data_IF_551755766172
#
_entry.id   IF_551755766172
#
_cell.length_a   1.000
_cell.length_b   1.000
_cell.length_c   1.000
_cell.angle_alpha   90.00
_cell.angle_beta   90.00
_cell.angle_gamma   90.00
#
_symmetry.space_group_name_H-M   'P 1'
#
loop_
_entity.id
_entity.type
_entity.pdbx_description
1 polymer ?
#
# COMPACT_ATOMS: atom_id res chain seq x y z
N UNK A 1 19.14 5.75 0.48
CA UNK A 1 18.63 6.73 1.11
C UNK A 1 18.83 7.25 2.37
N UNK A 2 18.79 8.86 2.36
CA UNK A 2 19.40 9.20 3.92
C UNK A 2 18.40 8.54 5.44
N UNK A 3 18.90 8.31 6.24
CA UNK A 3 18.46 8.20 7.25
C UNK A 3 16.86 8.59 7.96
N UNK A 4 17.10 9.92 7.70
CA UNK A 4 15.88 10.93 8.36
C UNK A 4 14.49 10.63 7.27
N UNK A 5 14.67 10.32 5.43
CA UNK A 5 14.23 10.14 4.86
C UNK A 5 13.19 8.59 4.68
N UNK A 6 13.99 7.87 5.27
CA UNK A 6 13.64 6.39 5.87
C UNK A 6 12.65 6.26 6.44
N UNK A 7 12.67 6.88 7.42
CA UNK A 7 11.89 7.12 8.57
C UNK A 7 10.33 7.97 8.16
N UNK A 8 10.75 8.86 7.68
CA UNK A 8 9.59 9.70 7.44
C UNK A 8 8.50 8.91 6.40
N UNK A 9 9.73 8.18 5.37
CA UNK A 9 8.74 7.16 4.28
C UNK A 9 7.94 5.70 5.04
N UNK A 10 8.30 5.34 6.23
CA UNK A 10 8.14 4.29 6.96
C UNK A 10 7.00 4.86 7.45
N UNK A 11 6.81 6.16 8.11
CA UNK A 11 5.65 6.65 8.68
C UNK A 11 4.77 6.97 8.09
N UNK A 12 4.68 7.21 7.12
CA UNK A 12 3.74 7.19 5.26
C UNK A 12 3.17 5.89 5.08
N UNK A 13 4.10 4.69 5.06
CA UNK A 13 3.77 3.58 4.68
C UNK A 13 2.61 3.24 6.20
N UNK A 14 3.10 3.13 7.26
CA UNK A 14 1.89 2.82 8.07
C UNK A 14 0.89 3.53 8.68
N UNK A 15 1.10 5.19 8.46
CA UNK A 15 -0.25 6.23 8.18
C UNK A 15 -1.40 5.39 7.19
N UNK A 16 -0.63 5.37 5.90
CA UNK A 16 -1.67 4.77 4.82
C UNK A 16 -2.13 3.22 5.66
N UNK A 17 -1.23 2.31 6.26
CA UNK A 17 -2.11 1.19 6.50
C UNK A 17 -3.35 1.31 7.38
N UNK A 18 -2.89 2.14 8.03
CA UNK A 18 -4.26 2.59 9.21
C UNK A 18 -5.31 3.61 8.38
N UNK A 19 -4.87 4.16 7.37
CA UNK A 19 -6.12 4.76 7.16
C UNK A 19 -6.47 3.95 5.22
N UNK A 20 -6.28 2.97 5.38
CA UNK A 20 -6.99 1.63 4.24
C UNK A 20 -6.62 2.37 2.87
N UNK A 21 -5.38 3.18 2.84
CA UNK A 21 -5.14 3.69 1.28
C UNK A 21 -3.74 3.15 0.66
N UNK A 22 -3.69 2.99 -0.48
CA UNK A 22 -2.72 2.61 -0.92
C UNK A 22 -1.09 2.95 -0.98
N UNK A 23 0.21 2.07 -0.22
CA UNK A 23 1.08 2.47 -0.34
C UNK A 23 1.73 3.28 -1.38
N UNK A 24 1.97 3.06 -2.44
CA UNK A 24 2.22 3.59 -3.85
C UNK A 24 1.61 4.45 -4.13
N UNK A 25 0.18 5.05 -4.62
CA UNK A 25 -0.61 6.03 -4.88
C UNK A 25 -1.55 6.80 -3.85
N UNK A 26 -1.69 6.00 -2.54
CA UNK A 26 -2.65 7.17 -1.68
C UNK A 26 -3.97 7.36 -2.07
N UNK A 27 -4.27 6.23 -2.70
CA UNK A 27 -5.86 6.12 -2.87
C UNK A 27 -6.60 4.88 -2.17
N UNK A 28 -8.00 5.31 -1.78
CA UNK A 28 -8.44 4.49 -1.27
C UNK A 28 -8.44 2.81 -1.92
N UNK A 29 -8.64 1.79 -0.84
CA UNK A 29 -8.67 0.04 -1.24
C UNK A 29 -9.92 -0.10 -1.54
N UNK A 30 -10.14 -1.30 -1.97
CA UNK A 30 -11.42 -1.86 -2.67
C UNK A 30 -11.85 -1.39 -1.54
N UNK A 31 -11.87 -1.70 -0.05
CA UNK A 31 -12.47 -2.42 0.95
C UNK A 31 -13.42 -1.76 2.35
N UNK A 32 -12.41 -0.21 1.42
CA UNK A 32 -12.76 1.05 1.88
C UNK A 32 -14.14 2.01 0.47
N UNK A 33 -14.31 1.51 -0.22
CA UNK A 33 -15.05 1.87 -1.48
C UNK A 33 -16.73 1.50 -0.86
N UNK A 34 -17.66 2.66 -1.59
CA UNK A 34 -19.07 1.79 -1.08
C UNK A 34 -19.23 1.09 -2.20
N UNK A 35 -20.37 0.62 -1.59
CA UNK A 35 -20.89 -0.85 -2.50
C UNK A 35 -21.07 -0.75 -3.91
N UNK A 36 -21.63 0.31 -4.69
CA UNK A 36 -21.75 0.52 -6.47
C UNK A 36 -20.20 0.60 -6.88
N UNK A 37 -18.75 0.99 -6.03
CA UNK A 37 -17.79 1.07 -6.58
C UNK A 37 -16.58 0.13 -6.20
N UNK A 38 -16.98 -0.54 -5.17
CA UNK A 38 -16.68 -2.10 -4.66
C UNK A 38 -16.73 -3.08 -5.40
N UNK A 39 -15.30 -3.59 -6.29
CA UNK A 39 -15.47 -4.67 -6.72
C UNK A 39 -15.32 -6.13 -6.38
N UNK A 40 -16.34 -6.97 -6.67
CA UNK A 40 -16.42 -8.12 -5.37
C UNK A 40 -15.41 -8.89 -6.21
N UNK A 41 -14.93 -8.90 -7.45
CA UNK A 41 -14.09 -9.80 -7.99
C UNK A 41 -12.54 -9.42 -7.37
N UNK A 42 -12.27 -8.29 -6.87
CA UNK A 42 -10.92 -8.79 -5.82
C UNK A 42 -11.32 -8.50 -4.99
N UNK A 43 -9.92 -8.72 -3.58
CA UNK A 43 -9.70 -8.36 -2.60
C UNK A 43 -10.09 -6.86 -2.58
N UNK A 44 -10.66 -6.51 -0.33
CA UNK A 44 -10.59 -5.28 -0.07
C UNK A 44 -9.81 -5.06 0.01
N UNK A 45 -8.18 -5.03 0.39
CA UNK A 45 -7.15 -4.45 0.33
C UNK A 45 -6.72 -3.94 -1.04
N UNK A 46 -7.11 -4.51 -2.09
CA UNK A 46 -6.59 -4.22 -3.30
C UNK A 46 -7.29 -2.56 -3.99
N UNK A 47 -6.31 -2.26 -4.40
CA UNK A 47 -5.52 -1.13 -4.76
C UNK A 47 -6.28 -0.80 -6.89
N UNK A 48 -7.36 0.06 -6.91
CA UNK A 48 -8.04 -0.07 -8.71
C UNK A 48 -6.67 0.51 -9.67
N UNK A 49 -5.72 1.52 -8.92
CA UNK A 49 -4.84 2.54 -9.60
C UNK A 49 -3.66 1.82 -9.80
N UNK A 50 -3.12 1.18 -8.71
CA UNK A 50 -1.84 0.36 -8.73
C UNK A 50 -1.59 -1.08 -9.27
N UNK A 51 -2.73 -1.41 -9.59
CA UNK A 51 -2.90 -2.97 -10.28
C UNK A 51 -1.73 -3.48 -10.98
N UNK A 52 -0.42 -3.37 -11.57
CA UNK A 52 0.11 -3.90 -11.97
C UNK A 52 1.82 -3.85 -10.70
N UNK A 53 1.41 -3.19 -9.49
CA UNK A 53 2.40 -3.39 -8.35
C UNK A 53 1.98 -4.24 -7.19
N UNK A 54 0.71 -4.90 -7.51
CA UNK A 54 0.25 -5.14 -5.98
C UNK A 54 -0.68 -6.65 -6.54
N UNK A 55 -0.54 -7.30 -6.46
CA UNK A 55 -1.49 -8.49 -6.25
C UNK A 55 -2.33 -8.92 -5.99
N UNK A 56 -3.92 -8.94 -6.17
CA UNK A 56 -5.15 -8.50 -5.71
C UNK A 56 -5.38 -9.91 -4.86
N UNK A 57 -4.26 -10.66 -4.44
CA UNK A 57 -4.68 -11.70 -3.50
C UNK A 57 -3.44 -11.22 -2.52
N UNK A 58 -2.87 -10.23 -2.53
CA UNK A 58 -1.79 -10.29 -1.54
C UNK A 58 -2.34 -10.08 -0.20
N UNK A 59 -1.98 -10.66 0.82
CA UNK A 59 -2.00 -9.81 1.92
C UNK A 59 -1.80 -8.56 2.35
N UNK A 60 -2.74 -7.57 2.67
CA UNK A 60 -2.05 -6.75 2.94
C UNK A 60 -1.22 -6.39 4.03
N UNK A 61 -1.15 -6.80 5.32
CA UNK A 61 0.00 -6.84 6.50
C UNK A 61 1.18 -7.04 5.54
N UNK A 62 1.20 -8.56 5.17
CA UNK A 62 2.13 -8.87 4.39
C UNK A 62 3.10 -7.85 3.32
N UNK A 63 1.89 -7.07 2.49
CA UNK A 63 2.88 -5.86 1.39
C UNK A 63 2.94 -4.70 2.59
N UNK A 64 2.88 -4.14 3.22
CA UNK A 64 2.94 -3.20 3.99
C UNK A 64 4.36 -3.76 4.81
N UNK A 65 4.74 -4.83 4.98
CA UNK A 65 5.85 -5.08 5.78
C UNK A 65 6.94 -5.51 4.48
N UNK A 66 6.90 -5.85 3.45
CA UNK A 66 7.79 -5.71 2.63
C UNK A 66 8.04 -4.22 2.07
N UNK A 67 6.55 -3.19 1.92
CA UNK A 67 7.03 -1.97 1.87
C UNK A 67 7.83 -1.37 2.63
N UNK A 68 7.82 -1.41 4.10
CA UNK A 68 9.16 -0.83 4.85
C UNK A 68 10.42 -1.69 4.56
N UNK A 69 10.44 -3.16 3.85
CA UNK A 69 11.48 -3.65 4.15
C UNK A 69 12.73 -3.39 3.19
N UNK A 70 11.58 -2.76 1.90
CA UNK A 70 12.27 -2.30 0.91
C UNK A 70 12.87 -0.75 0.93
N UNK A 71 12.26 -0.12 1.62
CA UNK A 71 12.73 1.13 2.11
C UNK A 71 13.81 1.05 3.05
N UNK A 72 13.84 0.34 4.34
CA UNK A 72 14.97 -0.15 4.85
C UNK A 72 16.23 -0.69 4.10
N UNK A 73 16.13 -1.62 3.06
CA UNK A 73 17.06 -1.64 2.27
C UNK A 73 17.65 -1.25 0.79
N UNK A 74 16.84 0.11 0.84
CA UNK A 74 17.07 0.96 -0.40
C UNK A 74 16.57 0.58 -1.68
N UNK A 75 16.01 -0.88 -1.28
CA UNK A 75 15.51 -1.63 -2.88
C UNK A 75 14.29 -0.67 -3.37
N UNK A 76 14.11 -0.49 -4.61
CA UNK A 76 13.09 -0.16 -5.50
C UNK A 76 11.82 0.34 -4.68
N UNK A 77 11.51 1.27 -4.38
CA UNK A 77 9.81 1.66 -3.61
C UNK A 77 9.47 2.80 -3.95
N UNK A 78 8.03 3.39 -4.72
CA UNK A 78 8.04 4.82 -4.92
C UNK A 78 6.81 4.81 -4.91
N UNK A 79 6.20 5.50 -3.44
CA UNK A 79 5.20 5.91 -2.79
C UNK A 79 4.14 6.93 -3.58
#
# INVERSE_FOLDING_TARGET
MKSRKKIELINKIIDRYDEGTCFYCGQILNGDLEADDFDDGYSADWCPDCCKNIDPDDDWEEVCLDAIDKVIHDSPFKP
#
